data_IF_628412278136
#
_entry.id   IF_628412278136
#
_cell.length_a   1.000
_cell.length_b   1.000
_cell.length_c   1.000
_cell.angle_alpha   90.00
_cell.angle_beta   90.00
_cell.angle_gamma   90.00
#
_symmetry.space_group_name_H-M   'P 1'
#
loop_
_entity.id
_entity.type
_entity.pdbx_description
1 polymer ?
#
# COMPACT_ATOMS: atom_id res chain seq x y z
N UNK A 1 -6.99 0.20 -16.34
CA UNK A 1 -6.56 -0.82 -14.95
C UNK A 1 -5.58 -0.04 -13.69
N UNK A 2 -6.18 0.30 -13.00
CA UNK A 2 -5.91 1.07 -11.52
C UNK A 2 -4.04 1.09 -11.19
N UNK A 3 -3.92 0.23 -11.28
CA UNK A 3 -1.93 -0.13 -11.74
C UNK A 3 -1.03 0.61 -12.27
N UNK A 4 -2.03 0.86 -14.14
CA UNK A 4 -1.26 1.29 -15.15
C UNK A 4 -1.29 2.70 -14.32
N UNK A 5 -2.54 3.41 -14.04
CA UNK A 5 -2.09 4.46 -13.54
C UNK A 5 -1.43 5.05 -12.42
N UNK A 6 -1.00 4.01 -11.41
CA UNK A 6 -0.44 4.51 -10.55
C UNK A 6 0.96 4.61 -11.14
N UNK A 7 1.79 4.09 -11.82
CA UNK A 7 3.34 3.95 -12.64
C UNK A 7 3.86 3.15 -12.25
N UNK A 8 4.87 2.38 -12.95
CA UNK A 8 5.87 1.44 -12.54
C UNK A 8 6.41 1.49 -11.61
N UNK A 9 7.03 2.25 -10.84
CA UNK A 9 7.31 2.31 -9.19
C UNK A 9 6.38 1.95 -8.72
N UNK A 10 5.11 2.80 -8.60
CA UNK A 10 3.79 2.40 -7.60
C UNK A 10 3.88 1.06 -8.30
N UNK A 11 3.95 0.59 -9.00
CA UNK A 11 3.37 -0.86 -9.20
C UNK A 11 3.99 -1.86 -8.71
N UNK A 12 5.82 -1.35 -8.62
CA UNK A 12 6.41 -2.55 -8.03
C UNK A 12 5.81 -2.42 -6.28
N UNK A 13 6.16 -1.16 -6.21
CA UNK A 13 5.69 -1.13 -4.46
C UNK A 13 4.02 -1.56 -4.02
N UNK A 14 3.44 -1.62 -4.82
CA UNK A 14 2.41 -2.93 -4.76
C UNK A 14 2.77 -4.34 -4.36
N UNK A 15 3.24 -4.68 -5.37
CA UNK A 15 3.54 -5.99 -5.37
C UNK A 15 4.50 -6.16 -3.89
N UNK A 16 5.68 -5.47 -3.59
CA UNK A 16 6.06 -5.33 -2.26
C UNK A 16 5.47 -5.60 -1.04
N UNK A 17 4.48 -4.60 -1.12
CA UNK A 17 3.52 -4.11 -0.37
C UNK A 17 2.60 -5.68 -0.02
N UNK A 18 2.02 -6.47 -1.13
CA UNK A 18 1.07 -8.04 -1.27
C UNK A 18 2.47 -8.36 -0.63
N UNK A 19 3.36 -8.88 -0.96
CA UNK A 19 4.36 -10.04 -0.27
C UNK A 19 5.07 -9.81 1.51
N UNK A 20 4.77 -8.23 1.81
CA UNK A 20 5.35 -7.95 2.98
C UNK A 20 3.88 -8.92 3.80
N UNK A 21 2.62 -7.89 3.59
CA UNK A 21 1.74 -8.72 4.32
C UNK A 21 1.50 -10.00 4.29
N UNK A 22 1.69 -10.78 2.95
CA UNK A 22 1.34 -12.38 3.19
C UNK A 22 2.46 -13.12 4.30
N UNK A 23 3.89 -12.29 4.39
CA UNK A 23 4.48 -13.31 5.19
C UNK A 23 4.46 -12.68 6.77
N UNK A 24 3.81 -11.27 6.96
CA UNK A 24 3.82 -10.80 8.22
C UNK A 24 2.27 -11.10 8.56
N UNK A 25 1.60 -12.10 7.74
CA UNK A 25 0.20 -12.25 8.12
C UNK A 25 -0.69 -11.27 8.53
N UNK A 26 -0.50 -9.70 7.83
CA UNK A 26 -0.78 -8.57 8.43
C UNK A 26 -2.39 -8.15 7.82
N UNK A 27 -2.89 -8.93 7.02
CA UNK A 27 -4.41 -8.35 5.80
C UNK A 27 -4.37 -7.55 5.27
N UNK A 28 -2.97 -6.95 4.52
CA UNK A 28 -2.92 -6.17 3.79
C UNK A 28 -2.68 -5.25 4.77
N UNK A 29 -1.89 -4.72 5.62
CA UNK A 29 -1.90 -3.54 6.52
C UNK A 29 -0.02 -3.43 6.76
N UNK A 30 -0.10 -2.43 6.12
CA UNK A 30 1.91 -1.67 6.40
C UNK A 30 2.42 -0.74 6.74
N UNK A 31 2.71 -0.33 7.60
CA UNK A 31 3.33 0.13 8.92
C UNK A 31 4.35 1.57 7.63
N UNK A 32 3.83 2.71 7.77
CA UNK A 32 4.29 3.57 6.51
C UNK A 32 5.38 3.65 6.69
N UNK A 33 6.39 4.01 8.00
CA UNK A 33 8.08 3.59 8.16
C UNK A 33 8.74 2.50 7.81
N UNK A 34 7.95 1.82 7.47
CA UNK A 34 8.84 0.35 6.10
C UNK A 34 8.51 0.90 4.80
N UNK A 35 7.71 1.26 4.55
CA UNK A 35 7.78 2.24 2.50
C UNK A 35 9.30 2.27 2.34
N UNK A 36 10.04 2.98 2.88
CA UNK A 36 11.41 2.86 1.63
C UNK A 36 11.77 1.73 2.57
N UNK A 37 11.69 0.33 3.11
CA UNK A 37 12.26 -0.49 3.09
C UNK A 37 11.90 -1.79 2.20
N UNK A 38 10.68 -1.41 2.03
CA UNK A 38 9.89 -2.65 0.60
C UNK A 38 9.95 -2.27 -0.41
N UNK A 39 10.85 -1.33 -1.09
CA UNK A 39 11.13 -1.16 -2.60
C UNK A 39 12.69 -0.56 -2.73
N UNK A 40 13.16 -0.67 -3.68
CA UNK A 40 14.23 -0.08 -4.17
C UNK A 40 13.93 0.99 -5.33
N UNK A 41 12.44 1.16 -5.29
CA UNK A 41 12.52 2.45 -6.31
C UNK A 41 12.75 3.89 -5.50
N UNK A 42 13.24 4.97 -6.69
CA UNK A 42 13.41 6.43 -6.44
C UNK A 42 13.19 6.81 -5.33
N UNK A 43 11.38 6.74 -5.27
CA UNK A 43 10.91 7.87 -4.44
C UNK A 43 9.87 6.93 -3.58
N UNK A 44 10.09 6.35 -2.83
CA UNK A 44 8.51 5.35 -2.03
C UNK A 44 7.50 5.92 -1.63
N UNK A 45 8.00 7.27 -1.23
CA UNK A 45 6.48 8.58 -0.87
C UNK A 45 5.66 8.85 -2.11
N UNK A 46 6.50 9.22 -3.10
CA UNK A 46 5.33 9.69 -3.98
C UNK A 46 4.88 8.43 -4.49
N UNK A 47 5.50 6.98 -4.92
CA UNK A 47 4.91 5.74 -4.79
C UNK A 47 3.26 5.10 -4.38
N UNK A 48 3.82 5.49 -3.13
CA UNK A 48 3.03 5.11 -2.14
C UNK A 48 1.18 5.94 -2.25
N UNK A 49 1.90 7.58 -2.30
CA UNK A 49 0.96 8.85 -2.91
C UNK A 49 0.36 8.68 -4.01
N UNK A 50 1.07 7.87 -5.00
CA UNK A 50 0.31 7.12 -6.33
C UNK A 50 -0.59 6.62 -5.95
N UNK A 51 -0.40 5.03 -5.44
CA UNK A 51 -1.47 4.22 -4.51
C UNK A 51 -2.44 4.55 -4.06
N UNK A 52 -2.46 5.51 -2.98
CA UNK A 52 -3.40 6.13 -2.54
C UNK A 52 -4.34 6.83 -3.58
N UNK A 53 -3.70 7.50 -4.01
CA UNK A 53 -4.56 8.45 -5.32
C UNK A 53 -5.13 7.31 -5.94
N UNK A 54 -5.45 6.52 -7.00
CA UNK A 54 -5.73 5.46 -7.34
C UNK A 54 -6.21 4.34 -6.73
N UNK A 55 -6.68 4.49 -5.39
CA UNK A 55 -7.70 3.69 -4.52
C UNK A 55 -7.12 2.09 -4.66
N UNK A 56 -5.98 2.18 -4.78
CA UNK A 56 -5.51 0.59 -4.85
C UNK A 56 -4.64 0.65 -3.23
N UNK A 57 -4.01 1.64 -2.32
CA UNK A 57 -4.00 1.71 -1.01
C UNK A 57 -4.97 2.27 -0.37
N UNK A 58 -5.10 2.36 0.98
CA UNK A 58 -5.65 3.76 1.31
C UNK A 58 -4.88 3.98 2.66
N UNK A 59 -4.84 4.95 3.29
CA UNK A 59 -4.75 5.35 4.99
C UNK A 59 -5.16 4.52 5.71
N UNK A 60 -4.28 4.46 6.85
CA UNK A 60 -4.96 3.50 8.00
C UNK A 60 -6.20 3.81 8.64
N UNK A 61 -6.38 5.00 8.79
CA UNK A 61 -7.84 5.41 9.08
C UNK A 61 -8.39 6.12 7.68
N UNK A 62 -9.69 5.77 7.51
CA UNK A 62 -10.76 5.83 5.84
C UNK A 62 -11.35 4.73 6.24
N UNK A 63 -12.58 5.74 5.41
CA UNK A 63 -14.32 5.14 5.25
C UNK A 63 -14.53 3.75 4.56
N UNK A 64 -13.45 3.32 3.87
CA UNK A 64 -13.62 2.25 3.18
C UNK A 64 -14.15 0.98 3.47
N UNK A 65 -15.82 0.52 3.69
CA UNK A 65 -16.22 -0.57 3.88
C UNK A 65 -15.65 -1.87 4.18
N UNK A 66 -14.60 -2.26 3.20
CA UNK A 66 -14.09 -3.73 2.79
C UNK A 66 -12.39 -3.34 3.44
N UNK A 67 -11.77 -2.49 3.71
CA UNK A 67 -10.47 -2.43 4.25
C UNK A 67 -10.21 -2.83 5.75
N UNK A 68 -9.79 -3.38 6.63
CA UNK A 68 -9.98 -3.73 7.84
C UNK A 68 -9.26 -2.53 8.48
N UNK A 69 -10.13 -2.61 9.79
CA UNK A 69 -9.26 -1.32 10.70
C UNK A 69 -7.80 -1.23 11.16
N UNK A 70 -7.49 0.15 10.35
CA UNK A 70 -5.71 -0.31 10.70
C UNK A 70 -5.70 1.34 11.38
N UNK A 71 -4.34 1.27 12.37
CA UNK A 71 -3.76 2.25 12.89
C UNK A 71 -3.30 3.63 11.99
N UNK A 72 -3.72 4.83 12.16
CA UNK A 72 -3.44 5.96 11.12
C UNK A 72 -2.27 6.29 10.77
N UNK A 73 -0.92 5.40 11.27
CA UNK A 73 0.73 5.15 10.77
C UNK A 73 0.57 4.13 9.86
N UNK A 74 -0.53 3.64 9.26
CA UNK A 74 0.09 2.73 8.08
C UNK A 74 -0.82 2.45 7.10
N UNK A 75 -0.37 2.17 6.13
CA UNK A 75 -1.15 2.05 4.95
C UNK A 75 -1.92 0.89 4.80
N UNK A 76 -3.04 0.55 4.10
CA UNK A 76 -4.10 -0.75 3.97
C UNK A 76 -4.19 -0.53 2.28
N UNK A 77 -3.79 -2.49 2.12
CA UNK A 77 -3.86 -2.65 0.62
C UNK A 77 -5.43 -2.64 0.28
N UNK A 78 -6.25 -2.04 -0.48
CA UNK A 78 -7.50 -2.43 -0.58
C UNK A 78 -7.89 -3.36 -1.20
N UNK A 79 -8.74 -4.54 -0.76
CA UNK A 79 -8.98 -5.63 -1.10
C UNK A 79 -7.94 -6.94 -1.29
N UNK A 80 -7.06 -7.19 -0.15
CA UNK A 80 -6.12 -8.21 0.53
C UNK A 80 -6.80 -9.40 0.05
N UNK A 81 -7.81 -9.81 0.99
CA UNK A 81 -8.47 -11.37 0.86
C UNK A 81 -9.52 -11.42 -0.02
#
# INVERSE_FOLDING_TARGET
>A
PKIIEAGGEAGWLYICGLAYSSRQLTDGVIPKRLVPRLTDGSTPEASASALLRVGLWHEGQHDCPRCPQAAPDTYVIHDYT
#
